data_IF_487792527811
#
_entry.id   IF_487792527811
#
_cell.length_a   1.000
_cell.length_b   1.000
_cell.length_c   1.000
_cell.angle_alpha   90.00
_cell.angle_beta   90.00
_cell.angle_gamma   90.00
#
_symmetry.space_group_name_H-M   'P 1'
#
loop_
_entity.id
_entity.type
_entity.pdbx_description
1 polymer ?
#
# COMPACT_ATOMS: atom_id res chain seq x y z
N UNK A 1 21.58 -0.84 17.52
CA UNK A 1 19.54 -1.19 16.99
C UNK A 1 19.11 -2.01 17.45
N UNK A 2 18.11 -1.03 18.54
CA UNK A 2 17.00 -1.94 19.69
C UNK A 2 15.99 -2.29 18.95
N UNK A 3 15.77 -3.29 18.27
CA UNK A 3 14.17 -3.73 17.72
C UNK A 3 13.72 -2.79 16.58
N UNK A 4 12.85 -3.59 15.80
CA UNK A 4 11.94 -2.41 14.48
C UNK A 4 11.40 -3.58 14.22
N UNK A 5 10.00 -2.86 13.72
CA UNK A 5 9.13 -3.86 12.83
C UNK A 5 8.46 -3.31 11.54
N UNK A 6 8.71 -3.80 10.41
CA UNK A 6 7.91 -3.60 9.39
C UNK A 6 6.92 -3.97 8.52
N UNK A 7 5.53 -2.97 8.09
CA UNK A 7 4.79 -3.45 7.78
C UNK A 7 4.67 -2.86 5.84
N UNK A 8 3.86 -3.41 5.17
CA UNK A 8 3.62 -3.11 4.15
C UNK A 8 1.87 -2.16 3.32
N UNK A 9 2.12 -0.63 2.84
CA UNK A 9 0.67 -1.04 2.42
C UNK A 9 0.42 -1.34 1.30
N UNK A 10 -0.22 -2.07 -0.03
CA UNK A 10 -0.21 -3.15 -0.68
C UNK A 10 -1.52 -2.26 -1.26
N UNK A 11 -1.14 -2.16 -3.06
CA UNK A 11 -2.58 -2.09 -3.91
C UNK A 11 -3.40 -3.51 -3.43
N UNK A 12 -4.74 -3.20 -3.45
CA UNK A 12 -5.65 -4.81 -3.27
C UNK A 12 -5.43 -5.57 -4.87
N UNK A 13 -5.21 -6.65 -4.78
CA UNK A 13 -5.58 -7.31 -6.13
C UNK A 13 -7.12 -7.19 -6.72
N UNK A 14 -7.39 -6.92 -7.87
CA UNK A 14 -8.36 -6.79 -8.45
C UNK A 14 -8.68 -5.33 -9.00
N UNK A 15 -7.84 -4.52 -8.97
CA UNK A 15 -7.56 -3.05 -9.86
C UNK A 15 -7.41 -3.44 -10.93
N UNK A 16 -7.41 -4.12 -12.10
CA UNK A 16 -6.97 -3.80 -13.59
C UNK A 16 -6.55 -1.97 -13.65
N UNK A 17 -5.54 -1.56 -13.89
CA UNK A 17 -5.13 -0.36 -13.95
C UNK A 17 -5.89 0.43 -14.87
N UNK A 18 -7.27 0.41 -15.33
CA UNK A 18 -8.13 1.42 -15.86
C UNK A 18 -9.20 1.86 -15.69
N UNK A 19 -9.15 1.81 -14.03
CA UNK A 19 -10.49 2.56 -13.03
C UNK A 19 -9.73 3.66 -12.26
N UNK A 20 -10.27 5.19 -12.97
CA UNK A 20 -9.94 6.22 -12.22
C UNK A 20 -10.81 5.83 -10.77
N UNK A 21 -10.57 6.08 -9.63
CA UNK A 21 -11.72 6.49 -8.53
C UNK A 21 -11.32 5.58 -6.98
N UNK A 22 -11.16 4.17 -7.12
CA UNK A 22 -11.19 3.98 -5.61
C UNK A 22 -10.20 3.08 -5.76
N UNK A 23 -8.57 2.95 -5.78
CA UNK A 23 -7.80 1.63 -5.40
C UNK A 23 -7.97 1.54 -4.08
N UNK A 24 -8.38 -0.03 -3.89
CA UNK A 24 -8.49 -0.42 -2.15
C UNK A 24 -7.06 -0.46 -1.82
N UNK A 25 -6.47 -0.13 -0.40
CA UNK A 25 -5.46 -0.67 -0.11
C UNK A 25 -5.55 -1.29 1.02
N UNK A 26 -4.06 -1.80 1.41
CA UNK A 26 -4.33 -3.30 2.38
C UNK A 26 -2.94 -2.90 3.43
N UNK A 27 -2.98 -3.08 4.52
CA UNK A 27 -2.14 -2.72 5.40
C UNK A 27 -1.66 -4.04 5.69
N UNK A 28 -0.27 -4.79 5.48
CA UNK A 28 -0.03 -6.26 6.28
C UNK A 28 1.02 -5.93 6.78
N UNK A 29 1.06 -6.46 8.06
CA UNK A 29 2.04 -6.61 9.29
C UNK A 29 2.01 -8.22 9.46
N UNK A 30 2.62 -8.84 9.23
CA UNK A 30 2.85 -9.97 9.24
C UNK A 30 1.34 -11.10 8.84
N UNK A 31 0.63 -11.48 10.16
CA UNK A 31 -0.73 -12.04 9.51
C UNK A 31 -1.48 -11.03 9.83
N UNK A 32 -1.58 -10.14 10.12
CA UNK A 32 -2.81 -8.65 10.08
C UNK A 32 -2.46 -8.41 9.41
N UNK A 33 -3.74 -8.63 8.30
CA UNK A 33 -4.00 -8.09 7.00
C UNK A 33 -5.27 -7.19 7.27
N UNK A 34 -5.49 -5.53 6.92
CA UNK A 34 -6.67 -4.71 6.96
C UNK A 34 -7.00 -3.95 5.55
N UNK A 35 -8.04 -3.04 5.43
CA UNK A 35 -8.60 -2.67 4.40
C UNK A 35 -7.67 -1.06 4.88
N UNK A 36 -7.44 -0.55 4.05
CA UNK A 36 -7.46 1.30 4.66
C UNK A 36 -7.05 1.95 3.52
N UNK A 37 -7.64 2.69 4.00
CA UNK A 37 -7.72 4.16 2.76
C UNK A 37 -6.16 5.02 2.00
N UNK A 38 -6.39 5.17 0.68
CA UNK A 38 -4.83 5.74 0.46
C UNK A 38 -4.70 6.94 1.47
N UNK A 39 -5.36 8.07 2.13
CA UNK A 39 -5.23 9.06 2.94
C UNK A 39 -4.39 8.48 4.01
N UNK A 40 -4.33 7.13 4.34
CA UNK A 40 -3.37 6.55 5.28
C UNK A 40 -2.05 5.69 4.95
N UNK A 41 -2.28 5.82 3.47
CA UNK A 41 -1.29 5.27 3.38
C UNK A 41 -0.38 6.36 2.72
N UNK A 42 -0.56 8.03 2.42
CA UNK A 42 -0.12 8.87 1.67
C UNK A 42 0.70 9.28 3.03
N UNK A 43 -0.27 9.16 4.24
CA UNK A 43 0.02 10.05 5.99
C UNK A 43 1.53 9.22 6.30
N UNK A 44 1.77 7.81 5.75
CA UNK A 44 3.09 7.00 6.65
C UNK A 44 3.81 7.31 6.54
N UNK A 45 5.04 7.23 7.43
CA UNK A 45 6.71 7.46 7.36
C UNK A 45 7.05 6.36 6.58
N UNK A 46 7.23 6.64 4.98
CA UNK A 46 7.75 5.59 4.20
C UNK A 46 9.16 5.23 4.50
N UNK A 47 9.54 4.18 4.22
CA UNK A 47 10.83 3.58 4.60
C UNK A 47 11.27 3.34 2.72
N UNK A 48 10.28 2.45 2.27
CA UNK A 48 10.97 2.42 0.77
C UNK A 48 9.74 2.59 0.26
N UNK A 49 9.68 2.85 -1.20
CA UNK A 49 8.46 3.07 -1.80
C UNK A 49 8.47 2.56 -3.77
N UNK A 50 7.70 1.90 -3.69
CA UNK A 50 7.23 0.72 -4.67
C UNK A 50 6.61 1.19 -5.88
N UNK A 51 7.21 1.45 -7.06
CA UNK A 51 6.38 2.39 -8.59
C UNK A 51 6.63 1.75 -9.17
N UNK A 52 5.16 1.07 -10.29
CA UNK A 52 5.01 0.74 -11.51
C UNK A 52 5.31 1.99 -12.77
N UNK A 53 5.85 1.26 -13.72
CA UNK A 53 6.11 2.48 -14.93
C UNK A 53 4.34 2.43 -15.63
N UNK A 54 4.05 3.57 -15.96
CA UNK A 54 2.75 3.73 -16.56
C UNK A 54 3.09 3.37 -18.04
N UNK A 55 2.34 2.91 -18.68
CA UNK A 55 2.48 2.73 -20.34
C UNK A 55 1.73 4.06 -20.84
N UNK A 56 1.95 5.36 -21.76
CA UNK A 56 1.43 6.44 -22.42
C UNK A 56 0.15 5.71 -23.30
#
# INVERSE_FOLDING_TARGET
MNGGHYIAYVRGAGHNHQSSGSSSWVRASDLDIKEVSLEKVLGCEAYMLFYERMED
#
